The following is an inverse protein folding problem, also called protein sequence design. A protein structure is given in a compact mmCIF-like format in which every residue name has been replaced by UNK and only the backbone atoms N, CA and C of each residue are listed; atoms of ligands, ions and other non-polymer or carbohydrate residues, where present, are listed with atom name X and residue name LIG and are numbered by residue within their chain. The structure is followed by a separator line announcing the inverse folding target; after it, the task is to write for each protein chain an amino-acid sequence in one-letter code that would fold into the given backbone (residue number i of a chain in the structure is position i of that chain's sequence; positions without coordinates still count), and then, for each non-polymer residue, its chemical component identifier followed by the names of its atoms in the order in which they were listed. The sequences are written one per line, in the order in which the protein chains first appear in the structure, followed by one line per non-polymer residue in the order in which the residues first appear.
data_IF_003257989966
#
_entry.id   IF_003257989966
#
_cell.length_a   1.000
_cell.length_b   1.000
_cell.length_c   1.000
_cell.angle_alpha   90.00
_cell.angle_beta   90.00
_cell.angle_gamma   90.00
#
_symmetry.space_group_name_H-M   'P 1'
#
loop_
_entity.id
_entity.type
_entity.pdbx_description
1 polymer ?
#
# COMPACT_ATOMS: atom_id res chain seq x y z
N UNK A 1 15.35 10.72 -2.23
CA UNK A 1 14.77 9.51 -1.76
C UNK A 1 14.08 8.73 -0.61
N UNK A 2 12.80 9.39 0.05
CA UNK A 2 12.62 9.01 1.56
C UNK A 2 12.73 7.80 1.62
N UNK A 3 13.65 7.02 2.33
CA UNK A 3 14.41 5.54 2.36
C UNK A 3 13.24 5.07 3.33
N UNK A 4 12.70 5.87 4.38
CA UNK A 4 11.61 5.83 5.98
C UNK A 4 10.25 5.04 4.94
N UNK A 5 9.66 6.12 3.85
CA UNK A 5 8.59 5.82 3.45
C UNK A 5 8.56 4.31 2.22
N UNK A 6 10.02 4.55 1.30
CA UNK A 6 9.88 3.01 0.50
C UNK A 6 10.12 2.13 0.94
N UNK A 7 10.63 1.86 2.51
CA UNK A 7 10.58 0.84 3.46
C UNK A 7 9.09 0.31 4.09
N UNK A 8 8.61 1.39 4.20
CA UNK A 8 7.28 1.30 4.60
C UNK A 8 6.07 0.58 3.60
N UNK A 9 6.65 1.11 2.74
CA UNK A 9 5.87 0.90 1.15
C UNK A 9 5.88 -0.56 0.47
N UNK A 10 7.29 -0.85 0.97
CA UNK A 10 7.34 -2.23 0.28
C UNK A 10 6.70 -3.17 1.47
N UNK A 11 6.65 -2.95 3.24
CA UNK A 11 6.03 -3.47 3.96
C UNK A 11 4.71 -3.67 3.82
N UNK A 12 3.80 -2.91 3.35
CA UNK A 12 2.72 -2.95 2.96
C UNK A 12 2.06 -3.43 1.96
N UNK A 13 2.98 -3.46 0.93
CA UNK A 13 2.97 -4.51 -0.25
C UNK A 13 3.15 -5.62 0.16
N UNK A 14 4.00 -6.19 0.72
CA UNK A 14 4.05 -7.41 1.71
C UNK A 14 2.89 -7.88 2.18
N UNK A 15 2.61 -6.82 3.17
CA UNK A 15 1.19 -7.95 4.06
C UNK A 15 0.20 -7.64 2.82
N UNK A 16 0.12 -6.82 1.89
CA UNK A 16 -1.24 -7.30 0.80
C UNK A 16 -1.18 -8.27 0.25
N UNK A 17 0.20 -8.66 -0.13
CA UNK A 17 0.30 -9.89 -1.05
C UNK A 17 -0.16 -11.39 0.05
N UNK A 18 0.39 -11.42 1.21
CA UNK A 18 0.35 -11.68 1.98
C UNK A 18 -1.36 -12.32 1.97
N UNK A 19 -2.09 -11.40 2.24
CA UNK A 19 -3.33 -11.78 2.74
C UNK A 19 -4.08 -11.65 1.19
N UNK A 20 -4.02 -11.54 0.48
CA UNK A 20 -4.22 -11.98 -0.49
C UNK A 20 -3.89 -13.73 -1.15
N UNK A 21 -3.36 -13.74 -0.86
CA UNK A 21 -2.25 -15.37 -1.18
C UNK A 21 -3.02 -16.24 -0.16
N UNK A 22 -3.48 -15.82 0.91
CA UNK A 22 -4.27 -16.53 2.26
C UNK A 22 -5.85 -16.64 1.82
N UNK A 23 -6.59 -15.04 0.59
CA UNK A 23 -7.66 -15.38 0.67
C UNK A 23 -7.70 -16.41 -0.82
N UNK A 24 -6.77 -16.43 -1.72
CA UNK A 24 -6.92 -17.79 -2.70
C UNK A 24 -6.52 -18.92 -2.49
N UNK A 25 -5.57 -19.17 -1.33
CA UNK A 25 -5.43 -21.15 -0.54
C UNK A 25 -6.50 -20.79 0.10
N UNK A 26 -7.61 -20.21 0.55
CA UNK A 26 -8.80 -20.82 1.20
C UNK A 26 -9.80 -21.99 0.86
N UNK A 27 -10.11 -22.79 1.12
CA UNK A 27 -10.74 -23.43 0.73
C UNK A 27 -12.64 -23.12 0.36
N UNK A 28 -12.51 -21.65 0.21
CA UNK A 28 -14.08 -20.45 0.16
C UNK A 28 -13.64 -19.44 -0.46
N UNK A 29 -14.57 -18.96 -0.79
CA UNK A 29 -14.41 -17.57 -0.79
C UNK A 29 -14.23 -16.67 0.55
N UNK A 30 -13.22 -15.48 -0.13
CA UNK A 30 -12.48 -14.32 1.05
C UNK A 30 -13.88 -13.57 2.08
N UNK A 31 -14.01 -13.70 3.33
CA UNK A 31 -14.67 -12.64 4.00
C UNK A 31 -14.93 -11.50 3.60
N UNK A 32 -15.52 -11.09 3.92
CA UNK A 32 -16.18 -9.53 3.93
C UNK A 32 -14.74 -9.04 4.37
N UNK A 33 -14.88 -9.28 5.64
CA UNK A 33 -13.46 -8.04 7.02
C UNK A 33 -12.40 -8.66 6.39
N UNK A 34 -11.72 -10.14 5.21
CA UNK A 34 -11.19 -10.09 4.51
C UNK A 34 -10.72 -9.21 3.53
N UNK A 35 -11.96 -9.08 2.96
CA UNK A 35 -11.61 -7.42 1.14
C UNK A 35 -11.60 -6.58 2.00
N UNK A 36 -11.96 -6.04 2.93
CA UNK A 36 -12.14 -4.76 3.83
C UNK A 36 -10.56 -4.47 4.12
N UNK A 37 -9.99 -5.44 4.52
CA UNK A 37 -8.62 -5.18 5.44
C UNK A 37 -7.49 -5.37 3.81
N UNK A 38 -8.00 -5.86 2.45
CA UNK A 38 -7.41 -5.59 1.34
C UNK A 38 -7.54 -4.59 1.15
N UNK A 39 -8.73 -3.74 0.39
CA UNK A 39 -8.40 -2.38 0.68
C UNK A 39 -8.45 -1.31 1.43
N UNK A 40 -8.14 -1.94 2.67
CA UNK A 40 -7.75 -0.61 3.57
C UNK A 40 -6.17 -0.46 3.20
N UNK A 41 -5.28 -1.77 3.00
CA UNK A 41 -3.91 -1.76 2.76
C UNK A 41 -4.08 -1.26 1.21
N UNK A 42 -4.65 -1.46 0.25
CA UNK A 42 -4.61 -0.56 -1.03
C UNK A 42 -4.87 0.48 -0.64
N UNK A 43 -5.41 1.25 0.08
CA UNK A 43 -6.03 2.76 0.18
C UNK A 43 -4.60 3.16 0.43
N UNK A 44 -4.09 2.62 1.81
CA UNK A 44 -2.75 3.34 2.61
C UNK A 44 -1.32 3.02 1.63
N UNK A 45 -1.07 2.24 0.67
CA UNK A 45 -0.06 2.03 -0.18
C UNK A 45 -0.36 3.12 -1.52
N UNK A 46 -1.31 3.53 -1.99
CA UNK A 46 -1.77 4.67 -2.79
C UNK A 46 -1.19 5.84 -2.18
N UNK A 47 -1.44 6.37 -0.73
CA UNK A 47 -1.30 7.43 0.15
C UNK A 47 -0.04 7.54 0.69
N UNK A 48 1.07 6.45 0.94
CA UNK A 48 2.23 6.67 0.60
C UNK A 48 2.87 6.55 -0.34
N UNK A 49 2.69 6.10 -1.94
CA UNK A 49 3.10 6.62 -2.67
C UNK A 49 2.87 7.77 -3.34
N UNK A 50 1.95 8.61 -3.39
CA UNK A 50 1.66 9.91 -3.32
C UNK A 50 2.71 10.84 -2.32
N UNK A 51 2.89 10.42 -1.20
CA UNK A 51 3.74 11.03 -0.11
C UNK A 51 5.10 11.20 -0.85
N UNK A 52 5.67 9.53 -1.58
CA UNK A 52 6.81 9.38 -2.01
C UNK A 52 7.19 9.91 -3.05
N UNK A 53 6.28 10.33 -4.01
CA UNK A 53 5.93 11.44 -5.28
C UNK A 53 6.06 12.38 -4.63
N UNK A 54 5.45 13.25 -3.90
CA UNK A 54 5.40 14.81 -3.47
C UNK A 54 7.16 15.13 -2.70
N UNK A 55 7.18 13.84 -2.50
CA UNK A 55 8.76 14.53 -1.78
C UNK A 55 9.99 13.84 -2.75
N UNK A 56 9.86 13.60 -3.88
CA UNK A 56 10.54 12.85 -5.20
C UNK A 56 11.34 14.54 -5.71
N UNK A 57 12.23 14.26 -6.60
CA UNK A 57 13.11 15.44 -6.99
C UNK A 57 12.20 16.43 -7.70
N UNK A 58 10.83 16.14 -7.95
CA UNK A 58 9.79 16.85 -8.75
C UNK A 58 9.05 17.67 -8.04
N UNK A 59 9.21 17.43 -6.29
CA UNK A 59 8.31 17.93 -5.49
C UNK A 59 9.08 19.76 -4.98
N UNK A 60 10.04 19.61 -5.60
CA UNK A 60 10.48 20.99 -5.28
C UNK A 60 9.76 22.06 -6.43
N UNK A 61 8.68 22.35 -6.63
CA UNK A 61 7.87 23.15 -7.37
C UNK A 61 7.04 22.96 -7.55
N UNK A 62 6.28 23.74 -6.35
CA UNK A 62 4.65 24.30 -6.60
C UNK A 62 4.31 24.97 -5.63
N UNK A 63 4.82 25.94 -4.84
CA UNK A 63 3.92 27.16 -4.19
C UNK A 63 3.13 27.69 -5.38
N UNK A 64 2.19 27.20 -5.12
CA UNK A 64 0.53 28.81 -5.20
C UNK A 64 -0.40 28.04 -4.71
#
# INVERSE_FOLDING_TARGET
MHKKLTVLRSRLVEQQQKLISQAAMADGLPTESAIRKISDLENTIVAVEHMIEDLGPAGHGKSR
#
